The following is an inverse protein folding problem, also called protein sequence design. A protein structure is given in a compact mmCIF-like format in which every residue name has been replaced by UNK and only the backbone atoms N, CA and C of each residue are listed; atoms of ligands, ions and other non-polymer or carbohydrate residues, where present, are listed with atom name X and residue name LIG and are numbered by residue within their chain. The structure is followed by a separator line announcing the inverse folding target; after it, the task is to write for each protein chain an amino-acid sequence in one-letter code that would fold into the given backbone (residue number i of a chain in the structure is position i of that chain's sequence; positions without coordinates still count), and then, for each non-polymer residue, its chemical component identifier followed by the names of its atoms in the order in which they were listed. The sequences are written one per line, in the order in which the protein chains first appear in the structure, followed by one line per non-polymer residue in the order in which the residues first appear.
data_IF_913828827804
#
_entry.id   IF_913828827804
#
_cell.length_a   1.000
_cell.length_b   1.000
_cell.length_c   1.000
_cell.angle_alpha   90.00
_cell.angle_beta   90.00
_cell.angle_gamma   90.00
#
_symmetry.space_group_name_H-M   'P 1'
#
loop_
_entity.id
_entity.type
_entity.pdbx_description
1 polymer ?
#
# COMPACT_ATOMS: atom_id res chain seq x y z
N UNK A 1 41.56 -30.60 20.79
CA UNK A 1 41.45 -29.50 20.22
C UNK A 1 40.33 -28.84 19.53
N UNK A 2 39.53 -28.46 20.26
CA UNK A 2 37.91 -28.39 20.01
C UNK A 2 37.67 -27.21 19.03
N UNK A 3 37.03 -27.89 18.25
CA UNK A 3 36.61 -26.34 16.99
C UNK A 3 35.23 -26.05 17.55
N UNK A 4 35.11 -24.85 17.91
CA UNK A 4 34.10 -23.97 18.20
C UNK A 4 33.43 -23.23 17.22
N UNK A 5 32.28 -23.80 16.14
CA UNK A 5 32.00 -23.24 15.32
C UNK A 5 30.52 -22.71 15.72
N UNK A 6 30.80 -21.40 16.24
CA UNK A 6 29.97 -19.98 16.59
C UNK A 6 28.99 -19.82 14.74
N UNK A 7 28.04 -20.82 15.18
CA UNK A 7 26.81 -20.37 14.26
C UNK A 7 26.73 -19.29 14.30
N UNK A 8 26.36 -18.24 13.33
CA UNK A 8 25.73 -17.01 13.33
C UNK A 8 24.31 -16.66 13.60
N UNK A 9 23.93 -15.74 14.45
CA UNK A 9 22.55 -15.95 14.52
C UNK A 9 22.43 -15.18 13.54
N UNK A 10 21.03 -16.06 12.40
CA UNK A 10 20.21 -15.87 11.40
C UNK A 10 19.52 -14.46 11.71
N UNK A 11 20.41 -13.06 11.33
CA UNK A 11 19.84 -12.01 11.24
C UNK A 11 18.64 -11.96 10.03
N UNK A 12 17.49 -12.08 11.03
CA UNK A 12 15.72 -11.96 10.61
C UNK A 12 15.50 -10.92 10.17
N UNK A 13 15.38 -10.25 9.16
CA UNK A 13 14.79 -8.59 9.11
C UNK A 13 14.03 -8.33 9.61
N UNK A 14 14.28 -7.51 10.67
CA UNK A 14 13.13 -6.32 11.23
C UNK A 14 12.13 -6.44 9.85
N UNK A 15 11.23 -6.91 10.11
CA UNK A 15 9.87 -6.30 9.45
C UNK A 15 9.30 -5.15 10.56
N UNK A 16 9.56 -3.56 9.84
CA UNK A 16 9.07 -2.92 10.53
C UNK A 16 7.54 -2.76 10.39
N UNK A 17 7.36 -2.82 11.93
CA UNK A 17 5.62 -3.31 12.39
C UNK A 17 4.64 -2.56 11.67
N UNK A 18 4.57 -1.37 11.16
CA UNK A 18 3.10 -1.02 10.19
C UNK A 18 3.57 0.13 9.17
N UNK A 19 3.85 -1.67 7.79
CA UNK A 19 3.97 -1.38 6.45
C UNK A 19 2.37 -1.65 6.69
N UNK A 20 1.35 -0.23 5.73
CA UNK A 20 -0.06 -0.51 5.91
C UNK A 20 0.06 -1.39 4.87
N UNK A 21 -1.35 -2.29 4.87
CA UNK A 21 -1.13 -3.15 3.90
C UNK A 21 -1.94 -2.96 2.41
N UNK A 22 -2.16 -1.64 2.43
CA UNK A 22 -2.02 -0.88 0.74
C UNK A 22 -0.89 -1.48 0.11
N UNK A 23 0.69 -1.34 0.42
CA UNK A 23 1.56 -1.22 0.16
C UNK A 23 2.29 -3.15 -0.05
N UNK A 24 1.43 -3.67 0.75
CA UNK A 24 1.48 -5.39 0.17
C UNK A 24 0.40 -5.67 -0.44
N UNK A 25 -0.73 -4.78 -1.27
CA UNK A 25 -1.68 -5.44 -1.71
C UNK A 25 -1.12 -5.93 -3.26
N UNK A 26 -0.58 -5.37 -3.62
CA UNK A 26 -0.73 -5.47 -4.94
C UNK A 26 1.20 -5.44 -5.31
N UNK A 27 1.70 -6.22 -6.34
CA UNK A 27 2.91 -5.84 -7.30
C UNK A 27 3.52 -4.75 -7.53
N UNK A 28 2.41 -3.91 -7.91
CA UNK A 28 2.60 -2.47 -8.26
C UNK A 28 3.19 -1.62 -7.21
N UNK A 29 2.51 -2.32 -5.97
CA UNK A 29 1.88 -1.32 -5.00
C UNK A 29 3.27 -1.47 -3.97
N UNK A 30 3.66 -2.87 -3.72
CA UNK A 30 5.40 -3.06 -3.16
C UNK A 30 6.24 -2.21 -3.85
N UNK A 31 6.16 -2.27 -5.20
CA UNK A 31 6.98 -1.34 -6.17
C UNK A 31 7.24 -0.04 -5.54
N UNK A 32 5.85 0.46 -5.38
CA UNK A 32 5.86 1.90 -5.39
C UNK A 32 6.30 2.58 -3.70
N UNK A 33 6.05 1.45 -2.84
CA UNK A 33 7.00 1.34 -1.76
C UNK A 33 8.10 1.52 -1.56
N UNK A 34 8.54 0.27 -2.41
CA UNK A 34 10.44 0.44 -2.57
C UNK A 34 10.79 1.28 -3.08
N UNK A 35 10.68 2.18 -3.88
CA UNK A 35 10.79 3.28 -4.65
C UNK A 35 10.53 4.34 -3.15
N UNK A 36 9.40 4.75 -2.46
CA UNK A 36 9.89 5.52 -1.37
C UNK A 36 10.79 5.49 -0.80
N UNK A 37 11.44 4.45 -0.25
CA UNK A 37 12.38 3.87 0.41
C UNK A 37 14.04 4.32 -0.23
N UNK A 38 13.74 4.45 -1.51
CA UNK A 38 15.04 4.88 -2.39
C UNK A 38 14.71 6.54 -2.67
N UNK A 39 14.28 7.03 -2.17
CA UNK A 39 13.86 8.36 -1.69
C UNK A 39 14.40 9.43 -0.57
N UNK A 40 13.68 8.52 0.80
CA UNK A 40 14.13 8.47 2.13
C UNK A 40 15.66 8.48 2.02
N UNK A 41 16.55 7.22 1.31
CA UNK A 41 18.26 6.64 1.38
C UNK A 41 18.40 7.58 0.58
N UNK A 42 17.79 8.70 -1.01
CA UNK A 42 18.74 9.65 -1.38
C UNK A 42 18.49 11.42 -0.27
N UNK A 43 17.90 11.49 0.54
CA UNK A 43 18.12 12.08 1.41
C UNK A 43 18.64 12.18 2.31
N UNK A 44 19.14 10.95 2.89
CA UNK A 44 20.45 10.14 3.84
C UNK A 44 22.04 10.55 3.11
N UNK A 45 21.65 9.82 1.53
CA UNK A 45 22.76 10.14 0.95
C UNK A 45 23.08 11.99 0.84
N UNK A 46 22.56 12.36 0.80
CA UNK A 46 22.55 13.88 0.34
C UNK A 46 23.28 14.34 2.22
N UNK A 47 22.62 14.20 3.26
CA UNK A 47 23.41 14.38 4.69
C UNK A 47 24.53 13.79 4.57
N UNK A 48 25.05 13.00 4.75
CA UNK A 48 26.24 11.95 4.12
C UNK A 48 27.23 12.54 3.69
N UNK A 49 26.58 13.53 2.04
CA UNK A 49 27.70 14.39 1.25
C UNK A 49 27.96 15.68 2.05
N UNK A 50 26.51 16.25 2.61
CA UNK A 50 27.09 17.32 3.45
C UNK A 50 28.25 17.09 4.24
N UNK A 51 28.02 16.47 5.29
CA UNK A 51 28.48 16.04 6.53
C UNK A 51 30.19 15.67 5.83
N UNK A 52 30.52 14.71 4.74
CA UNK A 52 31.69 14.84 4.28
C UNK A 52 32.60 15.63 3.41
N UNK A 53 31.71 16.80 2.65
CA UNK A 53 32.02 17.92 2.58
C UNK A 53 32.47 18.61 3.62
N UNK A 54 31.81 19.26 4.99
CA UNK A 54 32.12 19.64 5.63
C UNK A 54 33.17 19.19 6.46
N UNK A 55 33.94 18.44 6.57
CA UNK A 55 35.12 17.21 7.24
C UNK A 55 36.37 17.86 6.20
N UNK A 56 35.68 18.02 4.87
CA UNK A 56 37.08 18.11 3.72
C UNK A 56 37.26 19.68 3.90
N UNK A 57 35.94 20.59 4.78
CA UNK A 57 36.34 21.92 4.30
C UNK A 57 37.21 22.23 5.57
N UNK A 58 37.78 23.30 5.43
CA UNK A 58 38.65 24.26 6.09
C UNK A 58 37.66 24.68 7.41
N UNK A 59 38.44 24.59 8.44
CA UNK A 59 37.55 24.87 9.55
C UNK A 59 37.17 26.42 9.12
N UNK A 60 36.11 26.82 9.11
CA UNK A 60 35.08 28.19 9.10
C UNK A 60 35.98 29.28 9.83
N UNK A 61 36.51 30.03 9.45
CA UNK A 61 37.41 31.20 10.35
C UNK A 61 36.70 31.88 11.37
N UNK A 62 35.88 31.76 11.50
CA UNK A 62 34.27 33.13 12.08
C UNK A 62 33.65 32.01 13.59
N UNK A 63 33.85 32.14 14.61
CA UNK A 63 33.43 31.68 16.02
C UNK A 63 33.93 31.19 16.96
N UNK A 64 34.27 31.02 18.55
CA UNK A 64 34.19 29.92 18.90
C UNK A 64 32.81 29.00 19.52
N UNK A 65 32.60 29.16 18.40
CA UNK A 65 31.09 27.82 19.05
C UNK A 65 31.13 26.63 17.43
N UNK A 66 32.55 26.89 16.93
CA UNK A 66 32.76 25.55 15.86
C UNK A 66 33.36 24.69 16.75
N UNK A 67 33.26 24.49 17.79
CA UNK A 67 33.72 23.19 18.78
C UNK A 67 33.70 21.68 18.55
N UNK A 68 32.56 21.90 17.81
CA UNK A 68 31.86 20.38 17.18
C UNK A 68 32.34 19.74 16.41
N UNK A 69 33.47 19.75 15.45
CA UNK A 69 34.38 19.27 14.53
C UNK A 69 35.90 18.39 15.09
N UNK A 70 35.96 17.44 14.85
CA UNK A 70 37.36 16.94 14.82
C UNK A 70 38.46 17.55 14.44
N UNK A 71 39.42 17.82 15.15
CA UNK A 71 40.77 18.36 14.14
C UNK A 71 41.34 17.48 13.97
N UNK A 72 42.31 18.19 13.06
CA UNK A 72 43.45 17.28 13.05
C UNK A 72 43.44 15.80 11.85
N UNK A 73 44.03 14.84 12.36
CA UNK A 73 44.35 13.58 11.65
C UNK A 73 43.02 12.39 11.98
N UNK A 74 41.78 12.83 13.06
CA UNK A 74 40.76 12.56 13.33
C UNK A 74 39.83 12.89 12.38
N UNK A 75 39.63 13.86 11.97
CA UNK A 75 38.98 14.27 10.61
C UNK A 75 38.84 13.53 9.60
N UNK A 76 40.30 13.57 9.40
CA UNK A 76 40.52 12.42 7.88
C UNK A 76 39.95 11.05 8.08
N UNK A 77 40.28 10.83 9.07
CA UNK A 77 39.85 8.90 9.58
C UNK A 77 38.12 9.48 9.19
N UNK A 78 37.57 9.92 10.04
CA UNK A 78 36.03 10.28 9.97
C UNK A 78 35.55 10.33 8.33
N UNK A 79 35.90 11.13 7.85
CA UNK A 79 35.82 11.70 6.35
C UNK A 79 36.11 10.04 5.70
N UNK A 80 37.12 9.22 5.57
CA UNK A 80 36.85 7.97 5.02
C UNK A 80 35.89 7.18 5.23
N UNK A 81 35.28 7.34 6.97
CA UNK A 81 34.26 6.31 6.94
C UNK A 81 32.93 7.35 6.80
N UNK A 82 32.66 8.26 6.49
CA UNK A 82 31.73 8.97 6.34
C UNK A 82 31.79 8.74 4.51
N UNK A 83 32.71 9.00 3.97
CA UNK A 83 32.93 8.24 2.20
C UNK A 83 32.32 7.46 1.92
N UNK A 84 33.13 6.54 2.86
CA UNK A 84 33.03 4.95 2.18
C UNK A 84 31.24 4.67 2.41
N UNK A 85 30.70 4.89 3.72
CA UNK A 85 29.26 5.21 3.55
C UNK A 85 28.18 5.70 2.78
N UNK A 86 28.64 6.59 2.18
CA UNK A 86 27.81 7.56 0.86
C UNK A 86 28.11 6.70 -0.11
N UNK A 87 29.45 6.33 -0.61
CA UNK A 87 29.22 4.93 -1.53
C UNK A 87 28.89 4.05 -1.36
N UNK A 88 28.54 3.41 -0.37
CA UNK A 88 27.82 2.04 0.03
C UNK A 88 26.18 2.41 -0.48
N UNK A 89 25.90 3.38 0.30
CA UNK A 89 24.72 3.91 -0.17
C UNK A 89 24.02 4.31 -1.34
N UNK A 90 25.08 4.96 -1.82
CA UNK A 90 25.08 4.76 -3.71
C UNK A 90 24.94 3.75 -4.26
N UNK A 91 25.34 2.71 -4.20
CA UNK A 91 25.47 1.44 -4.84
C UNK A 91 24.08 0.94 -4.54
N UNK A 92 23.72 1.09 -3.57
CA UNK A 92 22.04 0.36 -2.82
C UNK A 92 20.81 1.07 -3.53
N UNK A 93 21.03 2.34 -3.70
CA UNK A 93 20.12 3.44 -4.72
C UNK A 93 20.26 3.07 -6.04
N UNK A 94 21.34 2.67 -6.35
CA UNK A 94 21.50 2.77 -7.89
C UNK A 94 21.03 1.50 -8.51
N UNK A 95 21.34 0.05 -7.75
CA UNK A 95 20.50 -0.49 -7.89
C UNK A 95 19.35 -1.47 -7.31
N UNK A 96 18.28 -0.38 -6.33
CA UNK A 96 17.93 -0.65 -6.47
C UNK A 96 16.69 0.64 -7.50
N UNK A 97 16.97 1.57 -8.07
CA UNK A 97 16.72 2.31 -9.11
C UNK A 97 16.60 1.39 -10.44
N UNK A 98 17.63 0.52 -10.67
CA UNK A 98 17.86 -0.10 -11.92
C UNK A 98 16.58 -1.23 -11.74
N UNK A 99 16.55 -1.63 -10.75
CA UNK A 99 15.97 -3.16 -10.38
C UNK A 99 14.30 -2.48 -10.43
N UNK A 100 14.00 -1.50 -10.17
CA UNK A 100 12.64 -0.97 -10.26
C UNK A 100 12.14 0.00 -11.51
N UNK A 101 13.35 0.22 -12.63
CA UNK A 101 12.79 0.51 -13.74
C UNK A 101 12.79 -0.73 -14.97
N UNK A 102 13.54 -1.81 -14.39
CA UNK A 102 13.51 -3.36 -15.22
C UNK A 102 12.27 -4.04 -14.74
N UNK A 103 11.54 -3.71 -13.41
CA UNK A 103 10.12 -3.98 -13.55
C UNK A 103 9.20 -3.25 -13.92
N UNK A 104 9.28 -1.96 -14.00
CA UNK A 104 8.49 -1.03 -14.86
C UNK A 104 8.39 -1.22 -16.16
N UNK A 105 9.73 -1.64 -16.64
CA UNK A 105 9.73 -2.58 -18.25
C UNK A 105 9.07 -3.55 -18.66
N UNK A 106 9.03 -4.76 -17.48
CA UNK A 106 8.34 -5.97 -17.68
C UNK A 106 7.13 -5.59 -17.40
N UNK A 107 6.56 -4.98 -16.63
CA UNK A 107 4.97 -4.59 -16.18
C UNK A 107 4.40 -3.28 -17.50
N UNK A 108 5.37 -3.32 -18.48
CA UNK A 108 4.49 -2.47 -19.44
C UNK A 108 3.84 -3.61 -20.11
N UNK A 109 2.19 -3.61 -19.69
CA UNK A 109 1.33 -3.70 -21.01
C UNK A 109 1.24 -2.51 -21.74
N UNK A 110 1.45 -2.38 -22.76
CA UNK A 110 1.51 -1.60 -23.97
C UNK A 110 0.21 -0.97 -23.91
N UNK A 111 -0.25 0.41 -23.79
CA UNK A 111 -1.94 0.90 -24.19
C UNK A 111 -1.83 0.69 -25.30
N UNK A 112 -1.51 -0.19 -26.18
CA UNK A 112 -2.27 -0.61 -27.56
C UNK A 112 -2.20 -2.52 -27.42
N UNK A 113 -1.73 -2.86 -25.98
CA UNK A 113 -2.03 -4.08 -25.60
C UNK A 113 -3.82 -3.62 -25.06
N UNK A 114 -4.23 -2.57 -24.62
CA UNK A 114 -5.16 -2.81 -24.04
C UNK A 114 -6.57 -2.56 -25.11
N UNK A 115 -6.65 -3.39 -25.85
CA UNK A 115 -7.61 -3.64 -26.73
C UNK A 115 -9.00 -3.04 -26.63
N UNK A 116 -9.03 -2.37 -27.78
CA UNK A 116 -10.82 -1.76 -27.48
C UNK A 116 -11.44 -2.96 -27.10
N UNK A 117 -12.40 -3.03 -26.23
CA UNK A 117 -14.02 -3.65 -26.95
C UNK A 117 -14.66 -3.97 -28.27
N UNK A 118 -14.76 -5.05 -28.72
CA UNK A 118 -14.75 -4.96 -30.44
C UNK A 118 -16.14 -3.81 -30.50
N UNK A 119 -16.26 -3.52 -31.49
CA UNK A 119 -17.30 -2.33 -31.99
C UNK A 119 -18.95 -2.65 -31.20
N UNK A 120 -18.94 -2.35 -30.67
CA UNK A 120 -21.14 -2.37 -30.23
C UNK A 120 -20.51 -3.36 -28.66
N UNK A 121 -19.51 -3.91 -28.04
CA UNK A 121 -19.31 -4.21 -26.87
C UNK A 121 -19.99 -3.64 -26.04
N UNK A 122 -21.78 -4.25 -25.67
CA UNK A 122 -22.27 -3.48 -24.54
C UNK A 122 -21.76 -4.33 -23.22
N UNK A 123 -21.09 -3.84 -22.24
CA UNK A 123 -20.82 -4.91 -20.90
C UNK A 123 -21.95 -5.43 -20.30
N UNK A 124 -21.66 -7.09 -19.91
CA UNK A 124 -22.98 -8.15 -19.06
C UNK A 124 -23.19 -6.78 -17.99
N UNK A 125 -24.45 -6.75 -17.91
CA UNK A 125 -24.69 -6.07 -16.47
C UNK A 125 -24.22 -7.08 -15.40
N UNK A 126 -23.54 -6.39 -15.17
CA UNK A 126 -22.85 -7.13 -13.37
C UNK A 126 -23.51 -5.99 -12.09
N UNK A 127 -24.74 -7.15 -11.81
CA UNK A 127 -25.68 -6.95 -11.01
C UNK A 127 -27.06 -6.21 -11.51
N UNK A 128 -27.16 -6.10 -12.97
CA UNK A 128 -28.00 -5.25 -13.62
C UNK A 128 -28.41 -5.90 -15.07
N UNK A 129 -28.75 -7.07 -15.39
CA UNK A 129 -29.12 -7.56 -16.70
C UNK A 129 -30.47 -7.94 -16.00
N UNK A 130 -31.58 -8.22 -17.81
CA UNK A 130 -33.15 -8.18 -18.08
C UNK A 130 -32.68 -9.74 -18.16
N UNK A 131 -33.23 -11.04 -17.89
CA UNK A 131 -33.48 -12.10 -18.44
C UNK A 131 -34.16 -12.16 -19.34
N UNK A 132 -33.48 -12.76 -20.50
CA UNK A 132 -34.46 -12.75 -21.54
C UNK A 132 -35.54 -12.94 -21.50
N UNK A 133 -36.67 -12.86 -21.83
CA UNK A 133 -37.64 -12.80 -22.14
C UNK A 133 -38.04 -13.61 -23.46
N UNK A 134 -37.57 -14.39 -24.25
CA UNK A 134 -37.43 -15.49 -25.45
C UNK A 134 -39.12 -15.47 -25.18
N UNK A 135 -40.03 -15.30 -26.34
CA UNK A 135 -40.74 -15.34 -26.76
C UNK A 135 -41.60 -16.67 -26.47
N UNK A 136 -41.07 -17.84 -25.72
CA UNK A 136 -41.53 -18.47 -25.00
C UNK A 136 -41.73 -18.71 -23.35
N UNK A 137 -42.43 -17.31 -23.06
CA UNK A 137 -42.61 -17.06 -21.97
C UNK A 137 -41.96 -17.58 -20.73
N UNK A 138 -41.20 -17.06 -20.34
CA UNK A 138 -40.47 -16.72 -18.96
C UNK A 138 -39.77 -15.52 -18.92
N UNK A 139 -40.76 -14.65 -17.70
CA UNK A 139 -39.71 -13.25 -17.63
C UNK A 139 -38.83 -13.15 -17.05
N UNK A 140 -37.97 -12.42 -16.62
CA UNK A 140 -37.10 -11.90 -15.41
C UNK A 140 -36.98 -10.26 -16.11
N UNK A 141 -36.55 -9.34 -15.53
CA UNK A 141 -35.63 -7.79 -15.73
C UNK A 141 -34.22 -7.54 -15.43
N UNK A 142 -34.02 -6.44 -15.72
CA UNK A 142 -32.44 -5.57 -15.66
C UNK A 142 -31.98 -5.40 -14.37
N UNK A 143 -32.03 -6.23 -13.65
CA UNK A 143 -31.62 -6.70 -12.26
C UNK A 143 -30.92 -7.95 -12.38
N UNK A 144 -29.68 -7.86 -12.31
CA UNK A 144 -29.09 -8.75 -11.71
C UNK A 144 -29.58 -9.60 -10.56
N UNK A 145 -29.88 -11.02 -10.65
CA UNK A 145 -30.40 -12.04 -9.84
C UNK A 145 -29.98 -11.88 -8.13
N UNK A 146 -28.75 -10.32 -8.11
CA UNK A 146 -28.38 -10.25 -6.86
C UNK A 146 -29.39 -8.58 -6.02
N UNK A 147 -29.90 -8.26 -7.30
CA UNK A 147 -30.81 -7.20 -7.04
C UNK A 147 -32.28 -7.45 -6.35
N UNK A 148 -32.37 -8.70 -7.98
CA UNK A 148 -34.13 -9.49 -7.15
C UNK A 148 -33.67 -10.19 -5.34
N UNK A 149 -32.88 -10.49 -5.18
CA UNK A 149 -32.48 -11.36 -3.87
C UNK A 149 -32.51 -10.14 -2.65
N UNK A 150 -31.58 -9.24 -2.58
CA UNK A 150 -31.41 -7.86 -2.03
C UNK A 150 -33.06 -7.37 -1.62
N UNK A 151 -33.43 -7.46 -2.83
CA UNK A 151 -35.22 -6.78 -2.90
C UNK A 151 -35.85 -7.38 -2.37
N UNK A 152 -35.79 -9.06 -2.71
CA UNK A 152 -36.57 -10.09 -1.76
C UNK A 152 -36.26 -9.86 0.02
N UNK A 153 -35.25 -10.18 0.17
CA UNK A 153 -34.84 -10.00 1.52
C UNK A 153 -35.56 -8.95 2.72
N UNK A 154 -34.89 -7.51 2.15
CA UNK A 154 -35.42 -6.17 2.39
C UNK A 154 -36.96 -6.48 3.16
N UNK A 155 -37.64 -7.09 1.63
CA UNK A 155 -39.42 -6.92 1.77
C UNK A 155 -39.71 -7.92 2.80
N UNK A 156 -39.34 -9.15 3.34
CA UNK A 156 -39.18 -10.15 4.23
C UNK A 156 -38.97 -9.22 5.32
N UNK A 157 -37.79 -8.97 5.65
CA UNK A 157 -37.19 -7.75 6.88
C UNK A 157 -38.72 -7.00 7.14
N UNK A 158 -39.24 -5.92 6.10
CA UNK A 158 -40.18 -4.97 6.44
C UNK A 158 -41.42 -5.56 7.31
N UNK A 159 -41.60 -6.83 6.46
CA UNK A 159 -42.82 -7.69 7.00
C UNK A 159 -43.41 -8.02 8.11
N UNK A 160 -41.76 -8.33 8.73
CA UNK A 160 -41.46 -8.96 9.51
C UNK A 160 -41.25 -7.82 11.15
N UNK A 161 -41.12 -6.34 10.46
CA UNK A 161 -40.76 -5.37 11.38
C UNK A 161 -42.02 -4.79 11.51
N UNK A 162 -43.41 -4.99 10.45
CA UNK A 162 -44.49 -4.66 11.06
C UNK A 162 -45.32 -5.08 11.49
N UNK A 163 -45.43 -6.90 11.79
CA UNK A 163 -45.47 -7.96 12.42
C UNK A 163 -45.18 -7.49 14.05
N UNK A 164 -44.59 -7.23 14.26
CA UNK A 164 -43.77 -6.65 15.88
C UNK A 164 -44.46 -5.76 16.24
N UNK A 165 -44.62 -4.80 15.04
CA UNK A 165 -45.25 -3.03 15.61
C UNK A 165 -46.51 -3.43 16.00
N UNK A 166 -47.44 -4.13 15.28
CA UNK A 166 -48.68 -4.43 15.36
C UNK A 166 -48.85 -5.15 16.81
N UNK A 167 -48.31 -6.58 16.66
CA UNK A 167 -48.19 -7.36 17.50
C UNK A 167 -47.97 -6.35 19.33
N UNK A 168 -46.78 -5.82 19.37
CA UNK A 168 -46.80 -4.72 20.27
C UNK A 168 -47.61 -3.53 20.61
N UNK A 169 -48.36 -3.19 19.37
CA UNK A 169 -49.82 -2.32 19.96
C UNK A 169 -50.91 -3.09 19.88
N UNK A 170 -51.30 -4.44 19.66
CA UNK A 170 -52.00 -5.26 20.34
C UNK A 170 -51.99 -5.13 21.94
N UNK A 171 -50.79 -5.67 22.33
CA UNK A 171 -50.30 -5.60 23.62
C UNK A 171 -50.80 -4.18 24.31
N UNK A 172 -49.99 -3.05 23.93
CA UNK A 172 -50.67 -1.86 24.53
C UNK A 172 -52.25 -1.77 24.59
N UNK A 173 -52.96 -2.18 23.54
CA UNK A 173 -53.84 -1.58 23.72
C UNK A 173 -55.07 -2.63 24.20
N UNK A 174 -54.47 -4.07 25.13
CA UNK A 174 -54.91 -4.86 25.68
C UNK A 174 -54.23 -4.16 27.26
N UNK A 175 -53.64 -4.13 27.88
CA UNK A 175 -53.31 -3.10 28.64
C UNK A 175 -53.80 -2.04 29.55
N UNK A 176 -54.08 -1.23 27.76
CA UNK A 176 -55.12 0.36 28.14
C UNK A 176 -56.23 -0.20 28.48
N UNK A 177 -57.19 -1.28 28.23
CA UNK A 177 -58.46 -1.86 28.42
C UNK A 177 -58.60 -2.39 29.63
N UNK A 178 -57.59 -3.16 30.45
CA UNK A 178 -57.10 -4.21 31.83
C UNK A 178 -56.94 -3.21 32.87
N UNK A 179 -56.69 -1.83 32.81
CA UNK A 179 -56.38 -0.80 33.46
C UNK A 179 -57.29 0.48 33.87
#
# INVERSE_FOLDING_TARGET
MATNESANPSMEPELSEDIDPIWLSSRTARQIYALGEVEKDITRLLSLAASSMALLSLPQTDGPEDEELPKGAERSEKFVDVANEYFERLDGIHIAIRSSLAHIRQSRIAPSAINAPPHGFVPPALGVGLPSADAQGVARGTRGLQEERVEKDAWKGIVDALTRIKEAREKEKADSMES
#
